data_IF_857734855849
#
_entry.id   IF_857734855849
#
_cell.length_a   1.000
_cell.length_b   1.000
_cell.length_c   1.000
_cell.angle_alpha   90.00
_cell.angle_beta   90.00
_cell.angle_gamma   90.00
#
_symmetry.space_group_name_H-M   'P 1'
#
loop_
_entity.id
_entity.type
_entity.pdbx_description
1 polymer ?
#
# COMPACT_ATOMS: atom_id res chain seq x y z
N UNK A 1 -38.18 21.18 -47.01
CA UNK A 1 -37.63 21.13 -45.86
C UNK A 1 -37.16 19.75 -45.95
N UNK A 2 -35.72 19.53 -46.12
CA UNK A 2 -34.82 18.19 -45.65
C UNK A 2 -34.24 18.40 -44.25
N UNK A 3 -34.52 17.81 -43.45
CA UNK A 3 -34.16 17.27 -42.09
C UNK A 3 -32.84 16.43 -42.33
N UNK A 4 -31.49 16.69 -42.56
CA UNK A 4 -30.37 16.19 -42.38
C UNK A 4 -30.07 15.20 -40.61
N UNK A 5 -30.87 14.52 -40.80
CA UNK A 5 -30.18 13.56 -39.46
C UNK A 5 -28.38 14.20 -38.72
N UNK A 6 -28.36 14.70 -38.20
CA UNK A 6 -26.63 14.84 -37.92
C UNK A 6 -26.49 13.97 -36.62
N UNK A 7 -25.50 12.82 -37.60
CA UNK A 7 -25.63 11.11 -36.34
C UNK A 7 -24.30 11.94 -34.81
N UNK A 8 -24.56 11.61 -34.18
CA UNK A 8 -24.31 11.85 -32.49
C UNK A 8 -22.51 11.56 -32.87
N UNK A 9 -22.05 13.17 -32.51
CA UNK A 9 -20.70 13.19 -32.12
C UNK A 9 -20.25 12.21 -30.74
N UNK A 10 -19.53 11.36 -30.59
CA UNK A 10 -19.27 10.61 -29.57
C UNK A 10 -18.48 11.30 -29.31
N UNK A 11 -17.94 11.97 -27.76
CA UNK A 11 -16.70 12.28 -27.09
C UNK A 11 -15.85 11.87 -27.59
N UNK A 12 -14.57 12.35 -27.47
CA UNK A 12 -13.22 12.41 -27.82
C UNK A 12 -12.46 11.50 -26.86
N UNK A 13 -12.74 11.05 -25.75
CA UNK A 13 -12.71 10.77 -25.02
C UNK A 13 -12.99 8.91 -24.43
N UNK A 14 -14.63 9.03 -24.67
CA UNK A 14 -14.59 7.24 -25.16
C UNK A 14 -14.83 6.98 -26.12
N UNK A 15 -13.91 7.88 -27.46
CA UNK A 15 -13.15 7.17 -28.38
C UNK A 15 -11.68 6.50 -28.49
N UNK A 16 -11.26 7.61 -27.20
CA UNK A 16 -9.94 6.78 -26.86
C UNK A 16 -10.12 5.98 -26.15
N UNK A 17 -11.05 5.85 -25.22
CA UNK A 17 -11.59 4.12 -24.18
C UNK A 17 -11.78 3.07 -24.90
N UNK A 18 -12.43 3.22 -26.37
CA UNK A 18 -12.58 2.18 -27.15
C UNK A 18 -11.69 1.65 -27.78
N UNK A 19 -10.94 2.66 -28.61
CA UNK A 19 -9.51 1.85 -29.17
C UNK A 19 -8.39 1.37 -28.47
N UNK A 20 -8.52 1.99 -27.18
CA UNK A 20 -7.75 1.36 -26.43
C UNK A 20 -8.06 -0.29 -25.61
N UNK A 21 -9.60 -0.21 -25.49
CA UNK A 21 -10.10 -1.64 -25.33
C UNK A 21 -10.02 -2.33 -26.22
N UNK A 22 -9.98 -2.37 -27.60
CA UNK A 22 -10.02 -2.92 -28.99
C UNK A 22 -8.87 -3.25 -28.97
N UNK A 23 -7.98 -2.42 -28.61
CA UNK A 23 -5.64 -3.23 -29.09
C UNK A 23 -5.81 -4.31 -28.44
N UNK A 24 -6.05 -4.07 -26.88
CA UNK A 24 -6.36 -4.58 -24.98
C UNK A 24 -6.85 -6.25 -26.05
N UNK A 25 -7.95 -6.40 -26.45
CA UNK A 25 -8.97 -7.36 -26.98
C UNK A 25 -7.93 -8.03 -28.40
N UNK A 26 -8.11 -7.52 -28.69
CA UNK A 26 -6.78 -8.30 -30.17
C UNK A 26 -5.81 -8.55 -29.77
N UNK A 27 -4.86 -8.06 -28.77
CA UNK A 27 -3.84 -8.14 -28.49
C UNK A 27 -3.82 -9.28 -27.63
N UNK A 28 -4.93 -9.89 -26.46
CA UNK A 28 -5.25 -10.77 -25.98
C UNK A 28 -5.92 -12.30 -26.52
N UNK A 29 -6.67 -11.85 -27.78
CA UNK A 29 -7.17 -12.81 -28.63
C UNK A 29 -5.56 -13.58 -29.27
N UNK A 30 -5.00 -12.66 -29.80
CA UNK A 30 -3.85 -12.95 -30.71
C UNK A 30 -2.49 -13.83 -29.98
N UNK A 31 -2.37 -13.44 -28.50
CA UNK A 31 -1.86 -14.08 -27.65
C UNK A 31 -1.83 -15.60 -27.26
N UNK A 32 -3.67 -15.62 -26.77
CA UNK A 32 -3.99 -16.73 -26.46
C UNK A 32 -3.93 -17.48 -27.51
N UNK A 33 -4.36 -17.24 -28.80
CA UNK A 33 -4.12 -18.31 -30.02
C UNK A 33 -2.51 -18.85 -29.92
N UNK A 34 -1.61 -18.01 -30.61
CA UNK A 34 -0.45 -18.14 -30.41
C UNK A 34 0.39 -18.94 -29.55
N UNK A 35 0.06 -18.58 -28.09
CA UNK A 35 0.00 -19.34 -27.33
C UNK A 35 -0.31 -21.20 -27.41
N UNK A 36 -1.31 -20.99 -27.67
CA UNK A 36 -2.09 -22.30 -27.78
C UNK A 36 -1.67 -23.51 -28.80
N UNK A 37 -1.42 -22.59 -30.01
CA UNK A 37 -1.03 -22.95 -31.58
C UNK A 37 0.54 -23.41 -30.91
N UNK A 38 1.55 -22.72 -30.56
CA UNK A 38 2.99 -23.09 -29.66
C UNK A 38 3.38 -24.37 -29.02
N UNK A 39 2.03 -24.25 -27.71
CA UNK A 39 2.14 -25.67 -26.90
C UNK A 39 1.64 -26.55 -27.53
N UNK A 40 0.41 -26.67 -28.52
CA UNK A 40 0.48 -27.93 -29.05
C UNK A 40 1.04 -28.61 -29.96
N UNK A 41 1.84 -27.79 -30.72
CA UNK A 41 3.37 -28.12 -31.84
C UNK A 41 4.00 -28.34 -31.38
N UNK A 42 4.38 -27.97 -29.57
CA UNK A 42 5.63 -27.79 -29.44
C UNK A 42 5.47 -29.50 -28.74
N UNK A 43 4.84 -29.89 -28.59
CA UNK A 43 4.52 -31.25 -27.86
C UNK A 43 4.05 -32.20 -28.96
N UNK A 44 3.79 -31.98 -30.26
CA UNK A 44 3.68 -32.83 -31.17
C UNK A 44 5.03 -33.01 -32.18
N UNK A 45 6.05 -31.95 -31.67
CA UNK A 45 7.02 -31.61 -32.57
C UNK A 45 8.76 -32.58 -30.98
N UNK A 46 8.21 -32.42 -30.21
CA UNK A 46 8.77 -32.72 -29.08
C UNK A 46 9.82 -31.45 -28.77
N UNK A 47 9.29 -30.44 -29.09
CA UNK A 47 10.41 -28.97 -28.81
C UNK A 47 10.22 -28.34 -27.31
N UNK A 48 11.16 -28.65 -26.38
CA UNK A 48 10.49 -28.10 -25.07
C UNK A 48 10.77 -26.22 -25.13
N UNK A 49 11.92 -26.04 -26.19
CA UNK A 49 11.92 -24.72 -26.37
C UNK A 49 10.34 -23.79 -26.71
N UNK A 50 9.78 -24.24 -27.60
CA UNK A 50 8.58 -24.19 -28.35
C UNK A 50 7.35 -24.17 -26.95
N UNK A 51 7.37 -25.49 -26.41
CA UNK A 51 6.41 -25.59 -25.80
C UNK A 51 6.41 -24.22 -24.22
N UNK A 52 7.97 -24.23 -23.96
CA UNK A 52 8.23 -23.10 -22.57
C UNK A 52 7.70 -21.79 -23.20
N UNK A 53 7.65 -21.38 -24.40
CA UNK A 53 7.59 -19.94 -25.06
C UNK A 53 5.99 -19.94 -25.38
N UNK A 54 5.24 -21.23 -26.09
CA UNK A 54 4.09 -21.28 -25.32
C UNK A 54 3.24 -21.11 -24.38
N UNK A 55 3.78 -21.41 -23.15
CA UNK A 55 3.53 -21.50 -21.63
C UNK A 55 3.82 -20.05 -20.75
N UNK A 56 4.52 -19.52 -21.42
CA UNK A 56 5.52 -18.30 -21.19
C UNK A 56 4.23 -17.35 -21.45
N UNK A 57 3.77 -16.89 -22.59
CA UNK A 57 2.53 -16.42 -23.87
C UNK A 57 1.56 -17.07 -23.17
N UNK A 58 0.93 -17.85 -22.46
CA UNK A 58 -0.32 -18.39 -21.67
C UNK A 58 -0.44 -17.76 -20.42
N UNK A 59 0.71 -17.74 -19.65
CA UNK A 59 1.08 -17.47 -18.14
C UNK A 59 0.57 -15.53 -18.19
N UNK A 60 1.11 -14.99 -19.21
CA UNK A 60 0.73 -13.40 -19.72
C UNK A 60 -0.69 -13.28 -19.73
N UNK A 61 -1.42 -14.25 -20.18
CA UNK A 61 -2.95 -13.94 -20.72
C UNK A 61 -3.53 -14.68 -19.52
N UNK A 62 -3.37 -15.91 -18.67
CA UNK A 62 -3.58 -16.13 -17.22
C UNK A 62 -3.33 -15.01 -16.60
N UNK A 63 -2.49 -14.29 -16.23
CA UNK A 63 -1.98 -13.21 -15.44
C UNK A 63 -2.77 -12.15 -15.43
N UNK A 64 -3.41 -11.70 -16.61
CA UNK A 64 -3.92 -10.62 -17.19
C UNK A 64 -5.56 -11.00 -16.67
N UNK A 65 -6.16 -12.51 -17.02
CA UNK A 65 -6.96 -12.64 -16.73
C UNK A 65 -7.31 -12.45 -15.13
N UNK A 66 -6.36 -12.74 -13.89
CA UNK A 66 -6.02 -12.95 -12.93
C UNK A 66 -6.23 -11.47 -12.30
N UNK A 67 -5.62 -10.36 -13.05
CA UNK A 67 -5.47 -8.87 -12.39
C UNK A 67 -6.82 -8.79 -12.69
N UNK A 68 -7.89 -8.69 -14.10
CA UNK A 68 -9.07 -8.35 -13.84
C UNK A 68 -10.28 -8.61 -12.76
N UNK A 69 -9.83 -10.32 -12.83
CA UNK A 69 -10.63 -11.27 -11.31
C UNK A 69 -10.33 -10.13 -10.30
N UNK A 70 -9.05 -10.12 -10.24
CA UNK A 70 -8.58 -9.17 -8.65
C UNK A 70 -9.29 -8.11 -8.36
N UNK A 71 -8.95 -7.35 -9.69
CA UNK A 71 -9.51 -6.05 -9.85
C UNK A 71 -11.16 -5.85 -9.43
N UNK A 72 -12.06 -6.70 -9.94
CA UNK A 72 -13.62 -6.91 -9.53
C UNK A 72 -13.36 -7.74 -8.16
N UNK A 73 -13.17 -8.35 -7.57
CA UNK A 73 -13.38 -8.70 -6.14
C UNK A 73 -12.93 -7.91 -5.78
N UNK A 74 -11.37 -7.33 -5.57
CA UNK A 74 -10.37 -6.67 -4.66
C UNK A 74 -11.12 -5.46 -4.25
N UNK A 75 -11.54 -4.51 -5.77
CA UNK A 75 -12.39 -3.30 -5.15
C UNK A 75 -13.82 -3.45 -4.66
N UNK A 76 -14.32 -4.37 -4.21
CA UNK A 76 -15.37 -4.11 -3.75
C UNK A 76 -15.37 -3.40 -1.97
N UNK A 77 -16.49 -2.56 -2.10
CA UNK A 77 -16.47 -1.79 -0.89
C UNK A 77 -16.38 -2.71 0.48
N UNK A 78 -16.22 -2.08 1.85
CA UNK A 78 -16.14 -2.87 3.07
C UNK A 78 -17.38 -3.26 3.35
N UNK A 79 -17.84 -4.33 3.81
CA UNK A 79 -19.00 -5.30 3.97
C UNK A 79 -19.05 -5.67 5.57
N UNK A 80 -19.71 -6.28 6.19
CA UNK A 80 -19.94 -6.48 7.39
C UNK A 80 -18.85 -7.82 8.27
N UNK A 81 -18.78 -8.09 6.83
CA UNK A 81 -17.32 -9.42 7.39
C UNK A 81 -15.85 -8.79 6.87
N UNK A 82 -15.89 -7.71 6.21
CA UNK A 82 -14.75 -7.18 5.79
C UNK A 82 -14.50 -5.84 5.86
N UNK A 83 -14.61 -5.19 7.30
CA UNK A 83 -14.38 -3.91 7.71
C UNK A 83 -13.39 -2.85 6.63
N UNK A 84 -12.43 -3.35 6.25
CA UNK A 84 -11.24 -3.21 5.81
C UNK A 84 -11.23 -3.14 4.09
N UNK A 85 -12.40 -3.78 3.94
CA UNK A 85 -12.48 -3.86 2.15
C UNK A 85 -11.94 -5.09 1.86
N UNK A 86 -12.16 -5.40 0.34
CA UNK A 86 -11.67 -6.81 -0.07
C UNK A 86 -10.17 -6.70 -0.90
N UNK A 87 -9.29 -5.68 -0.72
CA UNK A 87 -8.10 -5.24 -1.49
C UNK A 87 -7.14 -6.71 -0.97
N UNK A 88 -7.49 -7.46 -0.06
CA UNK A 88 -6.16 -8.46 0.32
C UNK A 88 -6.64 -9.72 -0.37
N UNK A 89 -7.83 -9.61 -0.98
CA UNK A 89 -8.29 -10.69 -2.24
C UNK A 89 -7.32 -10.84 -3.65
N UNK A 90 -6.65 -9.59 -4.35
CA UNK A 90 -5.71 -9.24 -4.96
C UNK A 90 -4.58 -9.87 -4.76
N UNK A 91 -4.23 -9.32 -3.49
CA UNK A 91 -2.86 -9.57 -3.07
C UNK A 91 -2.78 -11.47 -2.94
N UNK A 92 -3.67 -11.98 -2.21
CA UNK A 92 -3.85 -13.32 -2.04
C UNK A 92 -3.55 -14.20 -4.08
N UNK A 93 -4.41 -13.18 -4.86
CA UNK A 93 -4.84 -14.23 -6.11
C UNK A 93 -3.40 -13.91 -6.75
N UNK A 94 -2.54 -12.44 -6.50
CA UNK A 94 -0.80 -12.72 -7.43
C UNK A 94 -0.19 -13.58 -6.51
N UNK A 95 -0.29 -13.51 -5.15
CA UNK A 95 0.73 -14.47 -4.73
C UNK A 95 0.62 -16.40 -4.78
N UNK A 96 -0.88 -16.50 -5.47
CA UNK A 96 -1.65 -18.03 -6.44
C UNK A 96 -0.91 -17.89 -7.04
N UNK A 97 -0.86 -16.63 -8.28
CA UNK A 97 -0.64 -16.96 -9.63
C UNK A 97 0.91 -17.57 -9.38
N UNK A 98 1.92 -16.01 -8.64
CA UNK A 98 3.58 -16.57 -8.57
C UNK A 98 3.62 -17.80 -7.79
N UNK A 99 3.10 -18.34 -7.35
CA UNK A 99 3.52 -19.94 -6.96
C UNK A 99 3.14 -21.01 -8.30
N UNK A 100 2.34 -20.65 -8.90
CA UNK A 100 1.43 -21.84 -10.32
C UNK A 100 2.91 -21.41 -11.04
N UNK A 101 3.39 -20.52 -11.56
CA UNK A 101 4.04 -19.50 -12.51
C UNK A 101 5.68 -20.65 -11.89
N UNK A 102 6.35 -20.24 -10.58
CA UNK A 102 7.36 -20.82 -10.30
C UNK A 102 7.35 -22.37 -10.30
N UNK A 103 5.88 -22.70 -10.49
CA UNK A 103 5.98 -24.16 -10.28
C UNK A 103 5.71 -25.01 -12.02
N UNK A 104 5.49 -24.54 -12.87
CA UNK A 104 5.43 -24.33 -14.27
C UNK A 104 7.09 -24.12 -14.55
N UNK A 105 7.75 -23.00 -14.17
CA UNK A 105 8.45 -23.30 -14.84
C UNK A 105 9.60 -24.12 -13.74
N UNK A 106 9.75 -24.53 -13.38
CA UNK A 106 10.69 -25.80 -12.28
C UNK A 106 10.45 -26.90 -13.30
N UNK A 107 8.90 -26.94 -13.34
CA UNK A 107 8.62 -28.22 -14.42
C UNK A 107 9.66 -28.09 -16.04
N UNK A 108 9.60 -26.84 -16.18
CA UNK A 108 9.78 -26.85 -17.86
C UNK A 108 11.35 -27.17 -17.50
N UNK A 109 12.37 -26.19 -16.53
CA UNK A 109 13.64 -26.75 -16.40
C UNK A 109 14.14 -27.86 -16.06
N UNK A 110 13.25 -28.63 -15.07
CA UNK A 110 13.73 -30.18 -14.85
C UNK A 110 13.78 -30.70 -16.23
N UNK A 111 12.31 -30.85 -16.55
CA UNK A 111 12.23 -31.55 -17.74
C UNK A 111 13.51 -31.25 -19.01
N UNK A 112 13.79 -30.23 -18.86
CA UNK A 112 14.95 -29.37 -20.18
C UNK A 112 16.01 -29.86 -19.34
N UNK A 113 16.85 -29.80 -18.08
CA UNK A 113 17.52 -30.69 -17.47
C UNK A 113 18.17 -31.98 -17.73
N UNK A 114 16.76 -32.43 -17.54
CA UNK A 114 17.07 -34.22 -17.84
C UNK A 114 17.05 -34.22 -19.06
N UNK A 115 16.61 -33.59 -20.18
CA UNK A 115 16.87 -34.15 -21.73
C UNK A 115 18.35 -33.80 -21.96
N UNK A 116 19.09 -32.76 -21.36
CA UNK A 116 20.25 -31.84 -21.97
C UNK A 116 21.74 -33.64 -20.96
N UNK A 117 21.16 -33.81 -19.82
CA UNK A 117 22.11 -34.75 -19.29
C UNK A 117 21.86 -36.20 -19.49
N UNK A 118 20.96 -36.33 -19.67
CA UNK A 118 20.50 -37.91 -20.72
C UNK A 118 21.22 -38.08 -21.81
N UNK A 119 22.11 -37.22 -22.70
CA UNK A 119 22.23 -37.61 -23.73
C UNK A 119 20.99 -37.97 -24.67
N UNK A 120 19.79 -38.15 -24.39
CA UNK A 120 19.01 -38.79 -25.60
C UNK A 120 18.79 -37.55 -27.04
N UNK A 121 18.52 -38.44 -28.11
CA UNK A 121 18.57 -37.48 -29.17
C UNK A 121 17.54 -36.73 -29.84
N UNK A 122 17.70 -35.78 -29.60
CA UNK A 122 16.59 -34.92 -29.84
C UNK A 122 16.40 -34.55 -31.03
N UNK A 123 15.05 -35.26 -31.51
CA UNK A 123 14.86 -34.86 -32.64
C UNK A 123 14.37 -33.58 -33.14
N UNK A 124 15.14 -33.28 -34.12
CA UNK A 124 15.14 -32.33 -34.78
C UNK A 124 13.32 -31.08 -34.86
N UNK A 125 13.09 -30.45 -34.25
CA UNK A 125 12.04 -30.20 -34.22
C UNK A 125 11.57 -29.48 -35.73
N UNK A 126 10.97 -30.43 -36.36
CA UNK A 126 10.80 -30.45 -37.79
C UNK A 126 10.44 -28.98 -38.25
N UNK A 127 10.35 -28.56 -39.04
CA UNK A 127 10.10 -27.53 -40.34
C UNK A 127 8.75 -26.38 -39.80
N UNK A 128 7.86 -27.63 -39.84
CA UNK A 128 6.55 -27.23 -39.13
C UNK A 128 6.86 -25.92 -37.70
N UNK A 129 7.20 -26.35 -37.05
CA UNK A 129 7.97 -25.83 -35.33
C UNK A 129 8.34 -24.54 -35.97
N UNK A 130 9.49 -24.35 -36.82
CA UNK A 130 10.12 -22.99 -37.36
C UNK A 130 9.01 -22.08 -37.88
N UNK A 131 8.20 -22.70 -38.94
CA UNK A 131 7.66 -22.00 -39.76
C UNK A 131 6.43 -21.28 -38.48
N UNK A 132 5.92 -21.91 -37.92
CA UNK A 132 4.81 -21.41 -36.62
C UNK A 132 5.77 -20.31 -35.53
N UNK A 133 6.74 -20.54 -35.34
CA UNK A 133 7.57 -19.53 -34.57
C UNK A 133 7.76 -18.56 -35.21
N UNK A 134 8.17 -18.50 -36.55
CA UNK A 134 8.21 -17.26 -37.22
C UNK A 134 6.76 -16.72 -37.80
N UNK A 135 6.01 -16.96 -37.78
CA UNK A 135 4.18 -16.55 -37.68
C UNK A 135 4.33 -15.75 -36.44
N UNK A 136 4.47 -16.71 -35.01
CA UNK A 136 4.81 -15.84 -33.87
C UNK A 136 5.18 -14.49 -33.69
N UNK A 137 6.93 -14.32 -33.78
CA UNK A 137 7.21 -13.76 -33.84
C UNK A 137 6.91 -12.43 -34.60
N UNK A 138 6.60 -12.46 -36.11
CA UNK A 138 5.70 -11.56 -36.45
C UNK A 138 4.34 -11.04 -36.33
N UNK A 139 3.60 -12.25 -35.80
CA UNK A 139 2.65 -11.78 -35.06
C UNK A 139 2.94 -10.43 -33.90
N UNK A 140 3.58 -11.16 -33.04
CA UNK A 140 4.13 -10.42 -32.01
C UNK A 140 4.51 -8.81 -32.45
N UNK A 141 5.14 -8.76 -33.32
CA UNK A 141 6.00 -7.51 -33.83
C UNK A 141 5.02 -6.81 -34.44
N UNK A 142 3.97 -7.14 -35.06
CA UNK A 142 2.84 -6.32 -35.57
C UNK A 142 1.79 -6.21 -34.67
N UNK A 143 1.86 -6.50 -33.81
CA UNK A 143 0.42 -6.10 -32.06
C UNK A 143 1.70 -5.29 -31.74
N UNK A 144 3.25 -5.31 -31.49
CA UNK A 144 3.60 -4.09 -30.93
C UNK A 144 3.48 -2.47 -31.84
N UNK A 145 3.71 -3.16 -33.20
CA UNK A 145 3.27 -1.70 -34.18
C UNK A 145 1.89 -1.50 -33.60
N UNK A 146 1.08 -1.92 -33.89
CA UNK A 146 -0.29 -1.51 -33.57
C UNK A 146 -0.64 -0.63 -32.33
N UNK A 147 -0.31 -1.68 -31.18
CA UNK A 147 -0.58 -1.17 -29.72
C UNK A 147 0.40 0.30 -29.77
N UNK A 148 1.54 0.49 -30.41
CA UNK A 148 2.45 1.45 -30.56
C UNK A 148 1.88 2.70 -31.12
N UNK A 149 1.00 2.33 -32.22
CA UNK A 149 0.95 3.56 -32.98
C UNK A 149 -0.39 4.10 -32.08
N UNK A 150 -1.46 3.62 -31.58
CA UNK A 150 -2.87 3.83 -30.50
C UNK A 150 -2.04 4.11 -29.55
N UNK A 151 -1.06 3.49 -28.58
CA UNK A 151 -0.50 4.18 -27.42
C UNK A 151 -0.20 5.93 -27.98
N UNK A 152 0.79 6.25 -29.21
CA UNK A 152 0.52 7.79 -29.20
C UNK A 152 0.18 8.29 -29.87
N UNK A 153 -1.25 7.97 -30.50
CA UNK A 153 -2.28 8.67 -31.07
C UNK A 153 -3.44 9.22 -29.64
N UNK A 154 -3.52 8.22 -28.36
CA UNK A 154 -4.27 8.49 -27.38
C UNK A 154 -3.52 8.64 -26.23
N UNK A 155 -2.34 9.30 -26.44
CA UNK A 155 -0.72 9.61 -25.50
C UNK A 155 -1.09 8.58 -24.10
N UNK A 156 -1.32 7.61 -24.32
CA UNK A 156 -1.22 6.42 -22.86
C UNK A 156 0.14 5.95 -23.08
N UNK A 157 0.45 6.22 -21.84
CA UNK A 157 1.70 5.90 -20.92
C UNK A 157 1.80 4.31 -20.95
N UNK A 158 0.68 3.82 -20.61
CA UNK A 158 0.07 2.75 -19.93
C UNK A 158 0.18 1.44 -21.42
N UNK A 159 -0.46 2.09 -22.57
CA UNK A 159 -0.40 1.43 -23.75
C UNK A 159 1.08 1.31 -24.66
N UNK A 160 2.36 2.23 -24.36
CA UNK A 160 3.23 2.42 -24.82
C UNK A 160 3.78 1.35 -23.67
N UNK A 161 3.57 1.41 -22.46
CA UNK A 161 4.19 0.08 -21.79
C UNK A 161 3.88 -1.02 -22.43
N UNK A 162 2.74 -1.69 -22.49
CA UNK A 162 2.01 -3.06 -22.98
C UNK A 162 2.62 -3.33 -24.00
N UNK A 163 2.82 -1.94 -25.19
CA UNK A 163 3.77 -2.42 -26.52
C UNK A 163 4.69 -2.54 -26.62
N UNK A 164 5.37 -1.86 -25.17
CA UNK A 164 6.82 -2.63 -25.17
C UNK A 164 7.17 -4.54 -24.29
N UNK A 165 6.30 -4.63 -23.55
CA UNK A 165 6.05 -6.07 -23.36
C UNK A 165 5.51 -6.40 -24.28
N UNK A 166 5.26 -6.49 -25.38
CA UNK A 166 4.81 -7.03 -26.52
C UNK A 166 5.93 -7.70 -27.29
N UNK A 167 6.87 -6.61 -27.13
CA UNK A 167 8.33 -6.47 -27.71
C UNK A 167 9.28 -7.19 -27.28
N UNK A 168 9.11 -7.23 -26.10
CA UNK A 168 10.34 -8.46 -24.92
C UNK A 168 9.36 -9.64 -25.43
N UNK A 169 8.54 -10.03 -25.63
CA UNK A 169 8.02 -11.74 -25.98
C UNK A 169 8.50 -11.46 -27.28
N UNK A 170 7.97 -11.13 -28.38
CA UNK A 170 8.70 -11.12 -29.58
C UNK A 170 10.48 -11.58 -29.40
N UNK A 171 11.02 -10.60 -28.75
CA UNK A 171 12.72 -11.40 -28.81
C UNK A 171 12.99 -12.36 -27.86
N UNK A 172 12.16 -12.37 -27.01
CA UNK A 172 12.14 -14.27 -26.01
C UNK A 172 11.78 -15.32 -27.30
N UNK A 173 10.63 -15.17 -27.89
CA UNK A 173 10.51 -16.13 -29.76
C UNK A 173 11.41 -16.22 -30.22
N UNK A 174 12.43 -14.88 -30.39
CA UNK A 174 13.16 -15.26 -31.28
C UNK A 174 14.07 -15.51 -30.73
N UNK A 175 15.06 -15.36 -29.42
CA UNK A 175 16.15 -16.65 -28.85
C UNK A 175 15.45 -18.35 -29.20
N UNK A 176 14.15 -18.90 -29.34
CA UNK A 176 13.70 -19.89 -29.39
C UNK A 176 13.58 -20.37 -31.09
N UNK A 177 13.49 -19.17 -32.21
CA UNK A 177 13.58 -19.41 -33.35
C UNK A 177 15.25 -20.05 -33.49
N UNK A 178 15.91 -19.00 -33.44
CA UNK A 178 17.63 -19.31 -33.32
C UNK A 178 17.97 -21.09 -32.43
N UNK A 179 17.32 -21.27 -31.47
CA UNK A 179 17.77 -22.99 -31.39
C UNK A 179 17.00 -23.78 -32.03
N UNK A 180 15.68 -23.63 -32.28
CA UNK A 180 15.25 -24.29 -33.21
C UNK A 180 15.53 -24.60 -34.40
N UNK A 181 15.84 -23.44 -35.16
CA UNK A 181 16.96 -23.27 -36.54
C UNK A 181 18.37 -24.69 -36.54
N UNK A 182 18.92 -23.83 -35.02
CA UNK A 182 20.34 -24.23 -34.39
C UNK A 182 20.06 -26.06 -34.50
N UNK A 183 18.81 -26.50 -34.10
CA UNK A 183 18.55 -28.02 -33.61
C UNK A 183 18.38 -28.57 -34.94
N UNK A 184 18.11 -28.19 -36.04
CA UNK A 184 17.94 -28.75 -37.41
C UNK A 184 19.38 -28.58 -38.52
N UNK A 185 20.03 -28.35 -37.65
CA UNK A 185 21.68 -28.64 -38.05
C UNK A 185 22.72 -29.51 -37.28
N UNK A 186 21.71 -29.82 -36.17
CA UNK A 186 22.49 -31.21 -35.61
C UNK A 186 22.99 -30.58 -34.20
N UNK A 187 22.44 -29.11 -33.60
CA UNK A 187 22.82 -28.84 -32.39
C UNK A 187 21.43 -28.79 -31.25
N UNK A 188 20.94 -30.05 -31.37
CA UNK A 188 19.56 -30.29 -30.61
C UNK A 188 19.82 -29.60 -29.32
N UNK A 189 20.56 -29.65 -28.36
CA UNK A 189 20.69 -29.37 -27.48
C UNK A 189 20.52 -27.52 -26.79
N UNK A 190 20.28 -27.18 -27.96
CA UNK A 190 19.69 -25.45 -28.09
C UNK A 190 18.76 -25.10 -27.75
N UNK A 191 17.71 -26.37 -28.15
CA UNK A 191 16.33 -26.54 -27.71
C UNK A 191 16.08 -26.39 -26.27
N UNK A 192 16.62 -27.23 -25.32
CA UNK A 192 16.79 -27.62 -24.15
C UNK A 192 17.00 -26.35 -23.28
N UNK A 193 18.24 -25.69 -24.16
CA UNK A 193 19.12 -24.31 -23.74
C UNK A 193 17.94 -23.56 -23.26
N UNK A 194 17.50 -23.16 -23.99
CA UNK A 194 16.62 -22.04 -24.81
C UNK A 194 15.49 -22.33 -23.88
N UNK A 195 14.80 -23.57 -23.58
CA UNK A 195 13.60 -23.81 -22.77
C UNK A 195 13.94 -23.55 -21.17
N UNK A 196 15.16 -23.74 -21.03
CA UNK A 196 15.82 -23.35 -19.45
C UNK A 196 16.29 -21.41 -19.35
N UNK A 197 16.40 -21.26 -20.50
CA UNK A 197 16.70 -19.85 -20.48
C UNK A 197 15.23 -19.01 -20.46
N UNK A 198 14.30 -19.86 -21.09
CA UNK A 198 12.43 -19.52 -21.15
C UNK A 198 11.81 -19.56 -19.89
N UNK A 199 12.23 -20.62 -19.28
CA UNK A 199 11.90 -21.38 -17.87
C UNK A 199 12.53 -20.71 -16.91
N UNK A 200 13.37 -19.81 -16.78
CA UNK A 200 14.22 -19.02 -15.96
C UNK A 200 13.04 -17.65 -15.47
N UNK A 201 13.17 -17.18 -16.93
CA UNK A 201 12.55 -15.73 -17.33
C UNK A 201 11.09 -16.25 -16.76
N UNK A 202 10.58 -16.95 -16.77
CA UNK A 202 8.89 -17.09 -16.45
C UNK A 202 8.84 -17.50 -14.47
N UNK A 203 10.12 -18.05 -14.40
CA UNK A 203 10.09 -18.33 -12.67
C UNK A 203 10.73 -17.20 -12.03
N UNK A 204 11.39 -16.42 -12.85
CA UNK A 204 11.43 -14.54 -12.48
C UNK A 204 10.36 -14.33 -12.26
N UNK A 205 9.50 -13.98 -13.31
CA UNK A 205 8.24 -13.60 -12.77
C UNK A 205 7.40 -13.65 -12.13
N UNK A 206 7.34 -14.83 -11.77
CA UNK A 206 6.82 -15.44 -10.95
C UNK A 206 6.90 -15.23 -9.16
N UNK A 207 8.79 -15.07 -9.32
CA UNK A 207 8.99 -14.94 -7.97
C UNK A 207 9.01 -13.66 -7.27
N UNK A 208 9.25 -13.06 -8.68
CA UNK A 208 8.68 -11.17 -8.06
C UNK A 208 7.45 -10.98 -7.92
N UNK A 209 6.75 -11.72 -8.41
CA UNK A 209 4.93 -11.72 -8.19
C UNK A 209 4.85 -12.40 -6.62
N UNK A 210 4.93 -12.98 -6.43
CA UNK A 210 4.98 -14.02 -4.87
C UNK A 210 5.86 -13.32 -3.86
N UNK A 211 7.11 -12.86 -4.09
CA UNK A 211 7.82 -11.96 -2.45
C UNK A 211 7.12 -11.07 -2.80
N UNK A 212 6.66 -9.89 -3.86
CA UNK A 212 5.76 -8.64 -3.49
C UNK A 212 4.41 -9.03 -2.74
N UNK A 213 3.74 -10.00 -3.32
CA UNK A 213 2.64 -10.47 -2.53
C UNK A 213 2.55 -11.06 -1.30
N UNK A 214 3.62 -11.68 -0.64
CA UNK A 214 4.21 -12.05 0.49
C UNK A 214 4.82 -10.87 1.54
N UNK A 215 4.94 -9.92 0.70
CA UNK A 215 5.69 -9.05 1.86
C UNK A 215 4.48 -8.00 2.41
N UNK A 216 3.44 -7.80 1.12
CA UNK A 216 1.77 -7.35 1.42
C UNK A 216 1.43 -7.40 2.34
N UNK A 217 1.59 -9.09 2.12
CA UNK A 217 0.61 -9.91 3.32
C UNK A 217 0.94 -10.28 4.96
N UNK A 218 2.49 -9.76 4.94
CA UNK A 218 3.30 -9.74 6.00
C UNK A 218 3.19 -8.64 7.09
N UNK A 219 2.49 -7.32 6.42
CA UNK A 219 2.59 -5.85 6.55
C UNK A 219 3.89 -5.15 6.37
N UNK A 220 4.36 -5.61 5.44
CA UNK A 220 5.63 -5.11 5.48
C UNK A 220 6.18 -3.30 4.95
N UNK A 221 6.53 -2.99 5.67
CA UNK A 221 6.66 -1.32 5.86
C UNK A 221 7.22 -0.44 4.66
N UNK A 222 6.59 0.61 4.23
CA UNK A 222 7.36 1.23 3.65
C UNK A 222 9.15 1.46 3.33
N UNK A 223 9.76 1.68 2.31
CA UNK A 223 10.90 2.02 2.10
C UNK A 223 11.31 3.39 3.39
N UNK A 224 12.34 3.05 3.83
CA UNK A 224 12.97 4.06 5.07
C UNK A 224 12.91 5.77 4.58
N UNK A 225 13.44 5.75 3.55
CA UNK A 225 13.22 7.06 2.89
C UNK A 225 11.81 7.57 2.76
N UNK A 226 10.85 6.76 2.14
CA UNK A 226 9.32 7.23 2.23
C UNK A 226 8.40 7.57 3.60
N UNK A 227 8.69 6.50 4.70
CA UNK A 227 8.71 6.64 5.86
C UNK A 227 9.36 8.20 6.81
N UNK A 228 10.56 8.54 6.15
CA UNK A 228 11.33 9.74 6.26
C UNK A 228 10.55 10.96 6.36
N UNK A 229 10.26 11.21 4.98
CA UNK A 229 9.32 11.88 4.09
C UNK A 229 8.24 12.08 4.92
N UNK A 230 7.43 10.95 5.05
CA UNK A 230 5.78 10.68 5.74
C UNK A 230 6.26 12.17 7.73
N UNK A 231 7.42 11.60 7.85
CA UNK A 231 7.66 12.24 9.33
C UNK A 231 7.78 13.72 9.20
N UNK A 232 8.87 13.79 8.15
CA UNK A 232 8.88 15.43 7.56
C UNK A 232 7.98 16.29 8.00
N UNK A 233 6.71 15.15 6.63
CA UNK A 233 5.93 16.42 6.49
C UNK A 233 4.57 16.66 7.77
N UNK A 234 4.65 15.58 8.77
CA UNK A 234 3.65 15.32 9.64
C UNK A 234 4.53 16.43 10.98
N UNK A 235 5.77 16.48 11.29
CA UNK A 235 6.43 17.24 12.15
C UNK A 235 6.53 18.92 11.34
N UNK A 236 6.29 18.83 10.17
CA UNK A 236 6.27 20.34 9.95
C UNK A 236 4.45 21.49 10.25
N UNK A 237 3.77 20.29 10.72
CA UNK A 237 2.59 20.71 11.23
C UNK A 237 2.72 21.96 12.10
N UNK A 238 2.15 23.11 12.60
CA UNK A 238 2.03 23.81 13.37
C UNK A 238 2.02 23.26 14.46
N UNK A 239 2.27 23.62 15.69
CA UNK A 239 1.57 22.35 17.09
C UNK A 239 2.17 20.73 17.41
N UNK A 240 2.83 21.13 16.11
CA UNK A 240 3.35 19.08 16.45
C UNK A 240 4.84 19.37 16.70
N UNK A 241 5.03 18.55 17.96
CA UNK A 241 6.34 18.96 18.91
C UNK A 241 6.95 17.48 18.73
N UNK A 242 6.74 16.60 18.38
CA UNK A 242 7.39 15.18 17.84
C UNK A 242 6.06 14.68 17.09
N UNK A 243 6.71 13.14 16.66
CA UNK A 243 6.20 12.17 16.00
C UNK A 243 6.66 11.00 15.99
N UNK A 244 5.96 9.62 17.08
CA UNK A 244 6.50 8.63 17.26
C UNK A 244 5.77 7.53 16.82
N UNK A 245 6.59 6.28 16.40
CA UNK A 245 5.56 5.17 16.31
C UNK A 245 5.12 5.11 14.95
N UNK A 246 6.02 5.82 13.76
CA UNK A 246 5.32 5.98 12.53
C UNK A 246 5.49 4.17 12.03
N UNK A 247 4.22 3.91 11.80
CA UNK A 247 4.18 2.37 11.40
C UNK A 247 3.67 2.65 9.68
N UNK A 248 3.71 2.18 8.94
CA UNK A 248 3.32 1.78 7.67
C UNK A 248 3.44 0.22 7.29
N UNK A 249 2.40 0.46 6.14
CA UNK A 249 1.67 -0.63 5.57
C UNK A 249 1.15 -0.89 4.34
N UNK A 250 1.50 -1.63 3.12
CA UNK A 250 0.84 -1.59 2.19
C UNK A 250 -0.09 -2.95 2.22
N UNK A 251 -1.52 -2.60 1.34
CA UNK A 251 -2.52 -3.34 1.60
C UNK A 251 -3.26 -2.89 -0.42
N UNK A 252 -3.12 -4.07 -1.01
CA UNK A 252 -4.04 -4.10 -2.13
C UNK A 252 -3.30 -2.76 -3.05
N UNK A 253 -2.34 -2.07 -2.74
CA UNK A 253 -1.88 -1.04 -3.74
C UNK A 253 -2.01 0.08 -2.97
N UNK A 254 -2.60 0.11 -1.80
CA UNK A 254 -2.88 1.18 -0.94
C UNK A 254 -1.66 1.65 0.33
N UNK A 255 -1.50 2.35 1.02
CA UNK A 255 -0.74 2.57 2.01
C UNK A 255 -1.91 3.12 3.06
N UNK A 256 -1.18 2.44 4.32
CA UNK A 256 -1.69 2.90 5.79
C UNK A 256 -0.77 3.31 6.53
N UNK A 257 -1.12 4.57 7.34
CA UNK A 257 -0.29 4.61 8.46
C UNK A 257 -0.95 4.95 9.50
N UNK A 258 0.19 4.29 10.57
CA UNK A 258 -0.53 4.34 11.95
C UNK A 258 0.60 5.42 12.52
N UNK A 259 0.50 6.63 13.04
CA UNK A 259 1.50 7.57 13.68
C UNK A 259 1.12 7.96 15.42
N UNK A 260 1.88 8.55 16.27
CA UNK A 260 1.55 9.29 17.31
C UNK A 260 2.14 10.64 17.04
N UNK A 261 1.42 11.44 17.41
CA UNK A 261 1.58 13.23 17.22
C UNK A 261 1.67 13.79 18.53
N UNK A 262 2.79 14.36 19.17
CA UNK A 262 3.48 14.84 20.25
C UNK A 262 2.96 16.14 19.81
N UNK A 263 1.45 16.79 21.24
CA UNK A 263 1.29 17.97 20.83
C UNK A 263 1.67 19.09 22.06
N UNK A 264 1.31 20.14 22.57
CA UNK A 264 1.41 20.66 23.52
C UNK A 264 0.37 20.05 24.55
N UNK A 265 0.96 19.78 26.06
CA UNK A 265 0.56 19.25 26.83
C UNK A 265 -0.84 19.49 27.79
N UNK A 266 -1.16 21.21 27.35
CA UNK A 266 -2.17 21.79 28.15
C UNK A 266 -3.14 22.26 27.06
N UNK A 267 -2.91 22.20 25.64
CA UNK A 267 -4.11 22.43 24.99
C UNK A 267 -5.01 21.23 25.20
N UNK A 268 -6.54 21.80 24.91
CA UNK A 268 -7.58 21.07 24.73
C UNK A 268 -7.31 20.46 23.68
N UNK A 269 -8.38 19.09 24.27
CA UNK A 269 -8.81 18.03 23.34
C UNK A 269 -8.85 18.16 22.08
N UNK A 270 -9.59 18.91 21.96
CA UNK A 270 -10.47 19.78 20.44
C UNK A 270 -9.31 20.49 19.75
N UNK A 271 -8.48 20.92 20.10
CA UNK A 271 -7.04 21.48 19.72
C UNK A 271 -6.58 20.41 18.78
N UNK A 272 -6.52 19.89 19.65
CA UNK A 272 -5.19 18.39 19.58
C UNK A 272 -5.33 17.83 18.81
N UNK A 273 -7.02 17.40 18.47
CA UNK A 273 -7.67 16.74 17.08
C UNK A 273 -7.38 17.33 16.16
N UNK A 274 -7.55 18.63 15.81
CA UNK A 274 -7.34 18.97 14.28
C UNK A 274 -5.83 19.43 14.30
N UNK A 275 -5.05 19.70 14.93
CA UNK A 275 -3.53 19.16 14.80
C UNK A 275 -3.46 17.93 14.00
N UNK A 276 -3.96 16.91 14.16
CA UNK A 276 -3.53 15.55 14.03
C UNK A 276 -4.63 15.37 12.79
N UNK A 277 -5.94 16.06 12.71
CA UNK A 277 -6.43 16.34 11.19
C UNK A 277 -5.54 16.82 9.91
N UNK A 278 -4.86 17.98 10.66
CA UNK A 278 -3.77 18.35 9.82
C UNK A 278 -3.05 17.74 9.33
N UNK A 279 -2.56 17.28 9.99
CA UNK A 279 -1.14 16.30 9.79
C UNK A 279 -1.97 14.99 8.53
N UNK A 280 -3.25 14.49 9.03
CA UNK A 280 -3.79 13.73 8.05
C UNK A 280 -3.80 14.45 7.11
N UNK A 281 -4.61 15.21 6.92
CA UNK A 281 -4.56 16.28 5.40
C UNK A 281 -2.66 16.45 4.81
N UNK A 282 -2.26 16.62 5.14
CA UNK A 282 -0.71 17.36 4.72
C UNK A 282 -0.78 15.56 4.19
N UNK A 283 -0.71 14.74 4.79
CA UNK A 283 0.55 13.42 4.53
C UNK A 283 -0.72 12.94 3.29
N UNK A 284 -1.95 13.20 3.42
CA UNK A 284 -2.86 12.45 2.13
C UNK A 284 -2.50 13.87 0.69
N UNK A 285 -2.37 14.75 1.13
CA UNK A 285 -2.17 15.50 -0.06
C UNK A 285 -1.22 15.00 -0.97
N UNK A 286 0.11 14.76 -0.01
CA UNK A 286 1.68 14.83 -0.35
C UNK A 286 1.74 13.46 -0.90
N UNK A 287 1.42 12.31 -0.09
CA UNK A 287 0.97 10.95 -0.80
C UNK A 287 -0.42 10.20 -0.92
N UNK A 288 -0.76 10.36 -2.56
CA UNK A 288 -1.57 10.11 -3.13
C UNK A 288 -2.44 8.34 -2.96
N UNK A 289 -1.45 7.62 -2.67
CA UNK A 289 -1.99 6.31 -2.17
C UNK A 289 -1.98 6.47 -0.78
N UNK A 290 -1.90 7.08 0.21
CA UNK A 290 -2.21 7.06 1.48
C UNK A 290 -3.83 7.36 1.71
N UNK A 291 -4.26 6.02 1.93
CA UNK A 291 -5.83 6.10 2.19
C UNK A 291 -6.18 5.70 3.52
N UNK A 292 -5.82 5.27 4.50
CA UNK A 292 -6.02 5.72 5.83
C UNK A 292 -4.99 5.85 6.62
N UNK A 293 -5.15 6.84 7.97
CA UNK A 293 -4.35 7.79 8.66
C UNK A 293 -4.96 7.50 9.81
N UNK A 294 -4.68 6.61 10.68
CA UNK A 294 -4.82 6.35 12.49
C UNK A 294 -3.92 7.45 12.94
N UNK A 295 -3.96 8.67 14.00
CA UNK A 295 -3.36 9.09 14.28
C UNK A 295 -3.50 9.11 16.02
N UNK A 296 -2.58 8.85 16.69
CA UNK A 296 -2.91 9.06 18.45
C UNK A 296 -1.75 10.10 18.62
N UNK A 297 -2.95 10.91 19.76
CA UNK A 297 -2.29 12.41 20.09
C UNK A 297 -1.62 12.29 21.28
N UNK A 298 -0.48 12.54 21.57
CA UNK A 298 0.35 12.03 22.58
C UNK A 298 0.63 13.59 23.35
N UNK A 299 0.33 13.70 24.87
CA UNK A 299 0.83 14.97 25.64
C UNK A 299 2.08 15.37 25.91
N UNK A 300 3.13 14.43 25.90
CA UNK A 300 4.50 13.98 26.07
C UNK A 300 5.02 12.54 24.90
N UNK A 301 6.43 12.97 24.92
CA UNK A 301 6.88 11.90 24.02
C UNK A 301 7.14 10.96 25.12
N UNK A 302 6.52 9.31 24.76
CA UNK A 302 6.44 8.44 25.48
C UNK A 302 7.22 7.24 24.48
N UNK A 303 8.39 8.16 23.69
CA UNK A 303 8.74 7.12 22.48
C UNK A 303 9.76 6.00 23.12
N UNK A 304 9.47 4.73 23.79
CA UNK A 304 10.11 3.55 23.72
C UNK A 304 9.74 2.94 25.20
N UNK A 305 8.71 4.11 25.73
CA UNK A 305 8.22 3.68 27.33
C UNK A 305 7.12 2.23 26.99
N UNK A 306 7.09 1.69 25.96
CA UNK A 306 6.07 0.65 25.74
C UNK A 306 4.27 0.96 26.12
N UNK A 307 3.38 0.31 26.52
CA UNK A 307 2.27 0.42 25.93
C UNK A 307 1.28 1.29 27.72
N UNK A 308 1.21 1.99 28.25
CA UNK A 308 1.47 2.70 29.58
C UNK A 308 -0.22 2.05 30.11
N UNK A 309 -1.16 1.80 29.15
CA UNK A 309 -2.25 0.97 29.83
C UNK A 309 -1.59 0.07 30.49
N UNK A 310 -0.78 -0.59 30.22
CA UNK A 310 -0.18 -1.77 30.94
C UNK A 310 0.77 -1.89 32.59
N UNK A 311 0.66 -0.41 33.09
CA UNK A 311 0.91 0.05 34.45
C UNK A 311 -0.20 0.08 34.84
N UNK A 312 -0.21 0.61 36.65
CA UNK A 312 -1.21 0.79 37.43
C UNK A 312 -1.45 2.48 37.11
N UNK A 313 -2.93 2.44 36.87
CA UNK A 313 -3.36 3.62 36.24
C UNK A 313 -3.38 4.88 37.38
N UNK A 314 -3.42 5.76 37.14
CA UNK A 314 -3.13 7.26 37.59
C UNK A 314 -4.90 7.24 38.15
N UNK A 315 -5.13 8.08 39.59
CA UNK A 315 -6.34 7.98 39.91
C UNK A 315 -7.49 9.04 39.11
N UNK A 316 -8.62 8.56 38.67
CA UNK A 316 -9.12 9.42 37.46
C UNK A 316 -9.88 10.37 38.26
N UNK A 317 -10.53 11.33 38.00
CA UNK A 317 -11.13 12.52 37.97
C UNK A 317 -12.13 12.31 39.34
N UNK A 318 -12.96 11.76 39.51
CA UNK A 318 -13.95 11.46 40.53
C UNK A 318 -12.89 11.16 42.09
N UNK A 319 -12.19 10.07 42.26
CA UNK A 319 -10.82 9.77 42.92
C UNK A 319 -10.17 11.13 43.25
N UNK A 320 -9.76 11.75 42.51
CA UNK A 320 -8.67 13.06 42.64
C UNK A 320 -9.93 13.95 43.04
N UNK A 321 -10.61 14.22 42.72
CA UNK A 321 -11.92 15.36 43.53
C UNK A 321 -12.59 14.91 45.02
N UNK A 322 -12.22 13.36 45.27
CA UNK A 322 -12.99 13.52 46.76
C UNK A 322 -11.71 13.52 47.51
N UNK A 323 -10.51 12.97 47.37
CA UNK A 323 -9.23 12.85 48.25
C UNK A 323 -8.61 14.61 47.64
N UNK A 324 -8.60 15.54 47.26
CA UNK A 324 -8.19 16.94 47.12
C UNK A 324 -9.28 17.69 47.68
N UNK A 325 -10.61 17.21 47.97
CA UNK A 325 -11.85 17.71 48.62
C UNK A 325 -11.58 17.08 50.49
N UNK A 326 -11.35 16.32 50.77
CA UNK A 326 -10.63 15.94 52.14
C UNK A 326 -9.70 16.91 52.75
N UNK A 327 -8.94 17.09 52.01
CA UNK A 327 -7.47 17.71 52.47
C UNK A 327 -7.73 19.60 51.93
N UNK A 328 -8.56 19.73 51.11
CA UNK A 328 -8.60 21.40 50.56
C UNK A 328 -10.43 21.58 51.39
N UNK A 329 -11.10 21.38 52.21
CA UNK A 329 -12.05 21.62 52.14
C UNK A 329 -12.70 22.59 53.10
N UNK A 330 -11.49 23.35 53.71
CA UNK A 330 -11.42 24.18 54.82
C UNK A 330 -11.19 25.48 54.13
N UNK A 331 -10.24 25.22 52.82
CA UNK A 331 -9.23 26.33 52.71
C UNK A 331 -10.13 27.00 51.69
N UNK A 332 -10.33 28.28 51.93
CA UNK A 332 -11.31 29.54 50.85
C UNK A 332 -12.01 28.70 49.77
N UNK A 333 -10.44 28.95 49.05
CA UNK A 333 -10.14 28.80 47.85
C UNK A 333 -10.97 27.42 46.65
N UNK A 334 -11.08 26.56 47.67
CA UNK A 334 -11.90 25.34 47.12
C UNK A 334 -13.37 25.33 47.07
N UNK A 335 -13.83 26.37 47.98
CA UNK A 335 -15.44 26.90 48.23
C UNK A 335 -15.34 27.77 47.24
N UNK A 336 -14.76 28.31 46.20
CA UNK A 336 -14.63 29.43 45.55
C UNK A 336 -14.44 28.94 44.02
N UNK A 337 -14.21 27.63 43.64
CA UNK A 337 -13.28 26.82 42.51
C UNK A 337 -14.76 27.26 41.49
N UNK A 338 -14.11 27.30 40.10
CA UNK A 338 -15.34 27.92 39.23
C UNK A 338 -14.83 26.25 38.34
N UNK A 339 -13.35 26.34 38.12
CA UNK A 339 -13.15 25.40 37.34
C UNK A 339 -12.07 24.01 37.72
N UNK A 340 -12.11 22.92 37.53
CA UNK A 340 -11.11 21.89 37.74
C UNK A 340 -10.44 21.57 37.08
N UNK A 341 -8.88 21.69 36.09
CA UNK A 341 -8.42 21.16 35.26
C UNK A 341 -7.57 20.68 35.90
N UNK A 342 -7.51 19.49 35.74
CA UNK A 342 -6.60 17.99 36.14
C UNK A 342 -5.73 17.52 34.39
N UNK A 343 -4.17 17.64 34.36
CA UNK A 343 -3.44 17.25 33.59
C UNK A 343 -2.18 16.01 34.00
N UNK A 344 -2.71 15.22 33.43
CA UNK A 344 -2.22 13.74 33.13
C UNK A 344 -0.79 13.86 32.94
N UNK A 345 0.14 13.77 33.50
CA UNK A 345 1.61 14.30 32.86
C UNK A 345 2.53 13.67 33.80
N UNK A 346 4.09 13.36 33.12
CA UNK A 346 5.08 12.77 34.23
C UNK A 346 4.76 11.75 35.24
N UNK A 347 3.92 10.60 34.83
CA UNK A 347 3.61 9.14 35.83
C UNK A 347 2.71 10.41 37.04
N UNK A 348 1.73 11.80 36.98
CA UNK A 348 1.51 12.73 38.16
C UNK A 348 0.21 13.14 37.72
N UNK A 349 -0.83 13.53 38.59
CA UNK A 349 -1.55 14.67 38.22
C UNK A 349 -1.24 15.85 38.66
N UNK A 350 -1.27 16.87 37.61
CA UNK A 350 -1.14 17.79 37.87
C UNK A 350 -2.36 18.35 37.86
N UNK A 351 -2.95 20.13 39.14
CA UNK A 351 -3.77 20.39 39.15
C UNK A 351 -4.02 21.93 39.28
N UNK A 352 -4.79 22.42 38.12
CA UNK A 352 -4.82 23.51 37.85
C UNK A 352 -6.49 24.16 38.46
N UNK A 353 -6.31 25.29 39.15
CA UNK A 353 -7.38 25.27 40.09
C UNK A 353 -8.19 26.91 39.07
N UNK A 354 -9.02 26.75 38.95
CA UNK A 354 -9.28 28.03 37.97
C UNK A 354 -10.48 28.96 38.97
N UNK A 355 -10.03 30.23 39.88
CA UNK A 355 -11.37 30.76 40.67
C UNK A 355 -11.48 32.47 40.23
N UNK A 356 -13.03 32.91 40.77
CA UNK A 356 -12.69 33.77 40.77
C UNK A 356 -12.56 34.78 41.55
N UNK A 357 -12.54 36.45 40.81
CA UNK A 357 -11.70 37.25 41.79
C UNK A 357 -12.23 37.88 43.30
N UNK A 358 -12.36 36.99 43.89
CA UNK A 358 -13.29 37.28 45.32
C UNK A 358 -11.90 36.89 46.11
N UNK A 359 -10.95 35.89 45.60
CA UNK A 359 -9.63 35.88 46.29
C UNK A 359 -8.12 36.85 46.16
N UNK A 360 -7.98 37.89 47.41
CA UNK A 360 -6.96 38.81 46.74
C UNK A 360 -5.33 37.84 47.17
N UNK A 361 -5.00 36.89 47.44
CA UNK A 361 -4.10 36.39 47.53
C UNK A 361 -3.17 36.31 46.13
N UNK A 362 -1.82 36.70 45.97
CA UNK A 362 -1.44 36.35 44.83
C UNK A 362 -1.51 34.73 44.30
N UNK A 363 -1.74 34.43 43.32
CA UNK A 363 -1.42 32.66 43.02
C UNK A 363 -0.70 31.79 43.39
N UNK A 364 0.26 32.76 43.17
CA UNK A 364 1.66 31.78 43.62
C UNK A 364 1.40 30.99 45.06
N UNK A 365 1.34 31.93 45.86
CA UNK A 365 1.42 31.88 47.56
C UNK A 365 0.16 30.66 47.77
N UNK A 366 -1.39 30.72 46.97
CA UNK A 366 -2.22 29.98 47.07
C UNK A 366 -1.61 28.55 46.59
N UNK A 367 -1.23 28.25 45.42
CA UNK A 367 -0.71 27.02 44.87
C UNK A 367 0.20 26.61 45.98
N UNK A 368 1.28 27.04 46.92
CA UNK A 368 2.22 26.81 47.60
C UNK A 368 1.00 26.37 48.55
N UNK A 369 0.42 26.95 49.43
CA UNK A 369 -0.51 26.49 50.76
C UNK A 369 -0.99 25.69 50.57
N UNK A 370 -1.71 25.26 49.25
CA UNK A 370 -2.79 24.11 49.03
C UNK A 370 -1.63 22.84 48.26
N UNK A 371 -0.57 23.11 47.94
CA UNK A 371 0.42 21.86 47.76
C UNK A 371 1.21 21.14 49.35
N UNK A 372 1.40 22.26 50.00
CA UNK A 372 1.23 21.83 51.34
C UNK A 372 0.05 20.72 52.20
N UNK A 373 -1.18 21.41 52.08
CA UNK A 373 -1.71 20.73 52.78
C UNK A 373 -2.25 19.49 51.86
N UNK A 374 -1.33 18.72 50.71
CA UNK A 374 -1.55 17.84 49.85
C UNK A 374 -0.28 17.28 49.83
N UNK A 375 0.69 17.18 50.59
CA UNK A 375 2.37 16.94 50.11
C UNK A 375 1.98 15.32 50.82
N UNK A 376 0.90 14.61 51.10
CA UNK A 376 1.05 13.19 51.54
C UNK A 376 0.17 12.57 50.49
N UNK A 377 -0.37 12.82 49.15
CA UNK A 377 -0.76 12.13 47.83
C UNK A 377 1.09 12.47 47.44
N UNK A 378 1.22 11.46 47.14
CA UNK A 378 1.94 10.43 46.22
C UNK A 378 1.56 10.58 44.67
N UNK A 379 0.50 10.98 44.23
CA UNK A 379 0.15 10.93 42.82
C UNK A 379 0.29 12.49 42.22
N UNK A 380 0.00 13.24 43.37
CA UNK A 380 -0.01 14.97 43.37
C UNK A 380 0.96 15.33 42.56
N UNK A 381 1.34 16.03 41.57
CA UNK A 381 2.29 16.44 40.50
C UNK A 381 2.20 18.26 40.81
N UNK A 382 2.25 18.98 40.11
CA UNK A 382 2.13 20.85 40.30
C UNK A 382 0.99 20.92 40.65
N UNK A 383 0.36 22.27 41.59
CA UNK A 383 -0.44 22.83 41.66
C UNK A 383 -0.19 24.38 41.27
N UNK A 384 -1.60 24.75 40.57
CA UNK A 384 -1.61 25.81 39.67
C UNK A 384 -2.64 26.51 40.22
N UNK A 385 -2.55 28.08 40.05
CA UNK A 385 -3.78 29.06 40.24
C UNK A 385 -3.75 29.80 39.23
N UNK A 386 -5.23 30.22 39.02
CA UNK A 386 -5.67 31.15 38.08
C UNK A 386 -6.64 31.63 38.34
N UNK A 387 -6.26 33.21 37.78
CA UNK A 387 -7.75 33.51 38.04
C UNK A 387 -8.49 34.40 36.66
N UNK A 388 -10.12 33.96 36.97
CA UNK A 388 -10.53 34.72 35.53
C UNK A 388 -10.89 36.06 36.37
N UNK A 389 -10.44 37.02 35.21
CA UNK A 389 -10.51 37.95 35.00
C UNK A 389 -12.00 38.36 34.37
N UNK A 390 -12.96 39.39 35.36
CA UNK A 390 -14.13 39.43 34.84
C UNK A 390 -14.62 39.95 33.32
N UNK A 391 -13.66 39.90 32.26
CA UNK A 391 -13.59 40.34 31.35
C UNK A 391 -13.71 39.11 30.07
N UNK A 392 -13.06 38.11 31.09
CA UNK A 392 -13.51 36.66 30.26
C UNK A 392 -14.53 35.67 30.43
N UNK A 393 -15.41 35.88 31.52
CA UNK A 393 -16.38 35.68 31.91
C UNK A 393 -17.90 35.47 31.07
N UNK A 394 -17.46 36.58 30.37
CA UNK A 394 -18.40 37.04 29.12
C UNK A 394 -18.58 36.00 27.73
N UNK A 395 -17.44 35.59 27.59
CA UNK A 395 -17.29 34.79 26.68
C UNK A 395 -17.18 33.04 26.85
N UNK A 396 -16.85 32.44 28.10
CA UNK A 396 -17.15 30.80 28.15
C UNK A 396 -18.83 30.23 28.00
N UNK A 397 -19.90 31.34 27.92
CA UNK A 397 -21.13 31.25 27.84
C UNK A 397 -21.65 30.83 26.65
#
# INVERSE_FOLDING_TARGET
MTQTVESPVVPKHELDSREAKRVTYVGAWLDGLLSTVKVVVGFWVGSAALIADGIHSLSDLVTDGFVLAAIHYGRQEPDDDHHYGHGRIETLTTLLLGSVLIFVAGGIAWSSLDRLFSGAEVNAPGMVAIVITIIALFSKEWIFRYTMRVAKRVKSKLLEANAWHSRSDALSTAVVLVALIGAQFGFGWLDAVAAIIVGLLVGKVGWDLLWESARELVDTALPESVQQQMYDVARSVPGVDSVHDLRTRQSAGWVMVDLHVVVGPKITVSEAHEIGNEVSRRLRHEFPLLTDVIFHVDPEDDAGEGDPSRLPGLPLRPEVEATLNERWYMHPVWRTLTELQLHYLDDKVSVSLIIGDSVHQPPQCLASQLKALASDIEWLGHVEVMFITRAASSAMR
#
